data_IF_387812534435
#
_entry.id   IF_387812534435
#
_cell.length_a   1.000
_cell.length_b   1.000
_cell.length_c   1.000
_cell.angle_alpha   90.00
_cell.angle_beta   90.00
_cell.angle_gamma   90.00
#
_symmetry.space_group_name_H-M   'P 1'
#
loop_
_entity.id
_entity.type
_entity.pdbx_description
1 polymer ?
#
# COMPACT_ATOMS: atom_id res chain seq x y z
N UNK A 1 -27.26 15.91 -36.70
CA UNK A 1 -25.89 15.39 -36.12
C UNK A 1 -25.62 15.73 -34.85
N UNK A 2 -25.56 14.34 -34.07
CA UNK A 2 -25.31 14.58 -32.50
C UNK A 2 -24.27 15.41 -31.92
N UNK A 3 -24.30 16.35 -31.18
CA UNK A 3 -22.67 17.08 -30.24
C UNK A 3 -23.80 16.11 -29.03
N UNK A 4 -23.88 15.20 -28.67
CA UNK A 4 -23.64 14.72 -27.23
C UNK A 4 -22.25 14.82 -26.51
N UNK A 5 -21.91 16.01 -25.95
CA UNK A 5 -21.08 16.52 -25.86
C UNK A 5 -21.47 15.93 -23.59
N UNK A 6 -20.93 14.85 -23.28
CA UNK A 6 -21.31 14.93 -21.61
C UNK A 6 -20.25 15.61 -21.01
N UNK A 7 -20.65 17.16 -20.78
CA UNK A 7 -19.94 17.93 -19.97
C UNK A 7 -19.59 16.81 -18.77
N UNK A 8 -18.48 16.32 -18.53
CA UNK A 8 -18.08 16.13 -17.33
C UNK A 8 -17.91 17.23 -16.55
N UNK A 9 -18.82 17.32 -15.32
CA UNK A 9 -18.60 18.66 -14.44
C UNK A 9 -17.58 17.88 -13.00
N UNK A 10 -16.44 18.20 -13.56
CA UNK A 10 -15.17 18.14 -12.25
C UNK A 10 -15.68 18.96 -11.21
N UNK A 11 -15.63 18.82 -9.89
CA UNK A 11 -15.49 19.86 -8.92
C UNK A 11 -14.30 20.79 -8.66
N UNK A 12 -14.38 22.22 -8.21
CA UNK A 12 -13.35 23.12 -8.54
C UNK A 12 -12.35 22.18 -7.60
N UNK A 13 -12.71 21.86 -6.80
CA UNK A 13 -11.71 21.12 -5.58
C UNK A 13 -10.75 19.78 -5.74
N UNK A 14 -11.71 19.11 -6.81
CA UNK A 14 -10.88 18.49 -7.66
C UNK A 14 -9.78 18.85 -8.29
N UNK A 15 -10.18 19.66 -9.21
CA UNK A 15 -9.55 20.29 -10.27
C UNK A 15 -8.21 21.16 -9.11
N UNK A 16 -8.33 21.69 -8.20
CA UNK A 16 -7.49 22.20 -7.35
C UNK A 16 -6.22 21.07 -6.78
N UNK A 17 -7.15 20.03 -6.35
CA UNK A 17 -5.90 19.08 -5.86
C UNK A 17 -5.04 18.42 -6.52
N UNK A 18 -5.83 18.48 -8.03
CA UNK A 18 -4.69 17.46 -9.37
C UNK A 18 -3.92 18.58 -9.42
N UNK A 19 -4.44 19.91 -9.70
CA UNK A 19 -3.02 21.11 -9.88
C UNK A 19 -1.81 21.11 -9.06
N UNK A 20 -2.10 20.15 -8.20
CA UNK A 20 -1.08 20.71 -6.53
C UNK A 20 -0.31 19.19 -6.38
N UNK A 21 -0.95 18.24 -7.48
CA UNK A 21 -0.25 16.80 -7.21
C UNK A 21 0.64 16.99 -8.49
N UNK A 22 0.06 17.43 -9.40
CA UNK A 22 0.56 17.08 -10.97
C UNK A 22 1.80 18.62 -10.95
N UNK A 23 2.69 18.69 -10.15
CA UNK A 23 3.21 19.84 -10.61
C UNK A 23 4.68 19.29 -11.17
N UNK A 24 5.51 19.75 -11.37
CA UNK A 24 6.99 19.66 -12.81
C UNK A 24 8.08 19.51 -11.20
N UNK A 25 7.80 20.95 -10.46
CA UNK A 25 8.42 20.70 -9.98
C UNK A 25 8.41 20.35 -8.45
N UNK A 26 9.35 19.06 -7.74
CA UNK A 26 9.35 18.34 -6.64
C UNK A 26 9.45 19.32 -5.14
N UNK A 27 9.49 20.66 -5.22
CA UNK A 27 9.84 21.55 -4.13
C UNK A 27 8.09 22.22 -3.98
N UNK A 28 7.60 22.53 -5.18
CA UNK A 28 6.40 22.98 -5.08
C UNK A 28 5.15 22.33 -5.09
N UNK A 29 5.62 20.76 -5.35
CA UNK A 29 4.76 19.43 -5.24
C UNK A 29 4.16 19.43 -3.68
N UNK A 30 3.09 19.54 -3.88
CA UNK A 30 2.21 19.00 -2.53
C UNK A 30 2.42 18.01 -1.80
N UNK A 31 2.87 17.46 -0.28
CA UNK A 31 3.52 16.18 -0.12
C UNK A 31 2.20 15.79 0.56
N UNK A 32 1.83 14.67 0.80
CA UNK A 32 1.13 13.44 1.36
C UNK A 32 0.43 14.68 2.32
N UNK A 33 0.98 14.89 3.34
CA UNK A 33 0.27 15.67 4.47
C UNK A 33 -0.93 16.79 3.93
N UNK A 34 -0.33 17.78 3.22
CA UNK A 34 -0.80 18.89 2.62
C UNK A 34 -1.97 18.18 1.77
N UNK A 35 -1.56 17.08 1.06
CA UNK A 35 -2.87 16.36 0.04
C UNK A 35 -3.81 15.69 1.22
N UNK A 36 -3.78 15.13 2.44
CA UNK A 36 -4.86 14.29 3.15
C UNK A 36 -5.31 15.73 3.78
N UNK A 37 -5.01 16.61 3.89
CA UNK A 37 -5.54 17.84 4.34
C UNK A 37 -6.50 18.79 3.32
N UNK A 38 -6.47 18.18 2.05
CA UNK A 38 -6.98 18.82 1.18
C UNK A 38 -8.88 18.65 1.24
N UNK A 39 -9.11 19.83 1.00
CA UNK A 39 -10.69 20.04 1.51
C UNK A 39 -11.90 18.87 0.62
N UNK A 40 -11.07 18.60 -0.77
CA UNK A 40 -11.24 17.21 -1.52
C UNK A 40 -11.71 16.37 -0.52
N UNK A 41 -10.71 15.87 -0.49
CA UNK A 41 -10.20 14.82 0.98
C UNK A 41 -10.98 14.85 1.98
N UNK A 42 -10.44 16.24 2.93
CA UNK A 42 -11.72 15.89 4.05
C UNK A 42 -13.12 15.95 3.67
N UNK A 43 -13.68 16.83 2.92
CA UNK A 43 -15.14 16.42 2.48
C UNK A 43 -15.36 15.19 2.74
N UNK A 44 -15.34 14.17 1.73
CA UNK A 44 -14.95 12.69 1.88
C UNK A 44 -14.65 11.54 2.86
N UNK A 45 -13.84 11.56 3.53
CA UNK A 45 -12.81 11.12 4.55
C UNK A 45 -12.89 11.38 5.79
N UNK A 46 -13.21 10.70 6.79
CA UNK A 46 -13.29 11.12 7.90
C UNK A 46 -12.02 11.25 8.36
N UNK A 47 -11.66 11.63 9.66
CA UNK A 47 -9.90 11.88 10.35
C UNK A 47 -9.43 10.78 10.77
N UNK A 48 -10.18 9.89 11.19
CA UNK A 48 -9.61 8.45 11.67
C UNK A 48 -9.49 7.52 10.63
N UNK A 49 -9.99 7.80 9.69
CA UNK A 49 -10.01 7.19 8.18
C UNK A 49 -8.47 7.80 7.22
N UNK A 50 -8.51 8.89 7.19
CA UNK A 50 -6.95 9.54 6.96
C UNK A 50 -5.57 9.45 7.87
N UNK A 51 -6.06 8.96 9.45
CA UNK A 51 -4.86 8.56 9.90
C UNK A 51 -3.64 7.95 9.68
N UNK A 52 -2.32 8.54 9.68
CA UNK A 52 -1.36 7.34 9.14
C UNK A 52 -0.77 6.52 10.09
N UNK A 53 -0.78 5.34 8.68
CA UNK A 53 -0.79 3.88 9.59
C UNK A 53 0.76 3.96 10.50
N UNK A 54 0.73 3.12 11.47
CA UNK A 54 2.36 3.05 12.07
C UNK A 54 3.45 2.58 10.99
N UNK A 55 4.62 3.42 10.57
CA UNK A 55 5.32 3.84 10.09
C UNK A 55 5.90 2.28 10.56
N UNK A 56 6.17 1.32 9.84
CA UNK A 56 6.93 0.14 9.43
C UNK A 56 8.12 0.46 8.85
N UNK A 57 9.42 1.32 9.43
CA UNK A 57 10.20 1.43 8.25
C UNK A 57 11.09 1.04 7.57
N UNK A 58 10.98 0.97 6.48
CA UNK A 58 11.60 -0.43 5.72
C UNK A 58 13.04 -0.74 6.10
N UNK A 59 12.87 -2.08 6.64
CA UNK A 59 14.04 -2.51 7.03
C UNK A 59 14.66 -3.73 6.15
N UNK A 60 15.93 -2.69 5.24
CA UNK A 60 16.88 -3.91 4.64
C UNK A 60 17.76 -4.27 6.16
N UNK A 61 17.39 -5.82 5.53
CA UNK A 61 18.35 -6.57 6.70
C UNK A 61 19.78 -7.27 5.71
N UNK A 62 19.44 -6.96 4.49
CA UNK A 62 21.20 -7.40 3.66
C UNK A 62 21.05 -5.91 2.43
N UNK A 63 22.09 -5.34 2.27
CA UNK A 63 21.97 -4.29 1.24
C UNK A 63 22.51 -5.35 0.10
N UNK A 64 22.08 -4.59 -0.96
CA UNK A 64 22.12 -5.20 -1.98
C UNK A 64 23.52 -6.11 -2.58
N UNK A 65 24.65 -4.98 -2.87
CA UNK A 65 26.21 -5.68 -2.30
C UNK A 65 25.99 -7.09 -1.81
N UNK A 66 25.81 -7.33 -0.72
CA UNK A 66 26.02 -8.45 0.03
C UNK A 66 25.10 -9.76 -1.01
N UNK A 67 23.89 -9.40 -1.59
CA UNK A 67 22.71 -9.87 -2.15
C UNK A 67 24.10 -10.81 -3.58
N UNK A 68 24.27 -9.67 -4.28
CA UNK A 68 25.11 -10.61 -4.93
C UNK A 68 26.15 -10.94 -5.10
N UNK A 69 26.83 -11.31 -3.92
CA UNK A 69 27.80 -12.45 -3.27
C UNK A 69 27.49 -13.57 -2.95
N UNK A 70 26.30 -13.46 -2.57
CA UNK A 70 25.20 -14.99 -2.15
C UNK A 70 25.16 -15.91 -3.44
N UNK A 71 25.56 -16.99 -2.86
CA UNK A 71 24.91 -18.61 -3.91
C UNK A 71 23.40 -18.54 -3.76
N UNK A 72 23.19 -19.23 -5.12
CA UNK A 72 21.68 -19.33 -5.00
C UNK A 72 20.94 -19.81 -3.86
N UNK A 73 21.46 -21.30 -2.76
CA UNK A 73 21.04 -21.93 -1.65
C UNK A 73 21.05 -20.43 -0.70
N UNK A 74 22.51 -19.94 -0.65
CA UNK A 74 22.34 -19.19 0.72
C UNK A 74 21.35 -17.80 0.50
N UNK A 75 21.11 -17.52 -0.60
CA UNK A 75 19.68 -16.60 -1.19
C UNK A 75 18.24 -16.99 -1.04
N UNK A 76 18.23 -18.14 -1.44
CA UNK A 76 16.89 -18.95 -0.57
C UNK A 76 17.01 -19.27 0.57
N UNK A 77 17.83 -19.64 1.58
CA UNK A 77 17.50 -19.41 2.81
C UNK A 77 17.26 -17.93 3.44
N UNK A 78 18.34 -17.26 3.42
CA UNK A 78 17.70 -16.05 3.56
C UNK A 78 16.83 -15.37 3.17
N UNK A 79 16.00 -15.28 2.10
CA UNK A 79 14.74 -15.41 1.32
C UNK A 79 13.65 -16.35 2.46
N UNK A 80 13.75 -17.43 2.83
CA UNK A 80 12.79 -18.20 3.54
C UNK A 80 12.72 -17.63 5.08
N UNK A 81 14.13 -17.31 5.43
CA UNK A 81 14.04 -16.48 6.83
C UNK A 81 13.22 -15.15 7.05
N UNK A 82 13.19 -14.25 6.16
CA UNK A 82 12.52 -13.13 6.28
C UNK A 82 11.25 -13.40 6.05
N UNK A 83 10.08 -13.93 5.42
CA UNK A 83 9.30 -14.87 4.91
C UNK A 83 8.51 -14.52 6.21
N UNK A 84 8.75 -15.94 6.93
CA UNK A 84 9.28 -16.68 8.60
C UNK A 84 9.11 -15.66 9.43
N UNK A 85 9.76 -14.59 9.40
CA UNK A 85 10.06 -13.75 10.30
C UNK A 85 9.03 -12.38 10.48
N UNK A 86 7.99 -12.37 9.02
CA UNK A 86 6.94 -11.23 8.69
C UNK A 86 5.86 -11.66 9.94
N UNK A 87 5.55 -12.98 10.42
CA UNK A 87 4.71 -13.38 11.24
C UNK A 87 4.77 -12.52 12.12
N UNK A 88 5.40 -11.75 12.98
CA UNK A 88 5.62 -10.47 13.71
C UNK A 88 3.93 -10.23 13.95
N UNK A 89 3.34 -11.04 14.88
CA UNK A 89 1.82 -10.65 15.50
C UNK A 89 1.58 -9.15 15.75
N UNK A 90 0.75 -8.36 14.79
CA UNK A 90 0.01 -7.01 15.06
C UNK A 90 -1.53 -6.96 14.61
N UNK A 91 -1.79 -8.39 13.98
CA UNK A 91 -3.35 -8.65 13.27
C UNK A 91 -4.47 -8.74 14.61
N UNK A 92 -3.74 -8.04 15.61
CA UNK A 92 -5.21 -7.82 16.73
C UNK A 92 -6.51 -8.14 15.78
N UNK A 93 -7.29 -8.88 15.06
CA UNK A 93 -8.11 -9.04 14.45
C UNK A 93 -9.43 -8.55 15.14
N UNK A 94 -9.43 -6.99 15.48
CA UNK A 94 -11.00 -6.41 15.29
C UNK A 94 -12.02 -6.95 14.15
N UNK A 95 -12.75 -8.10 14.78
CA UNK A 95 -13.52 -8.06 13.61
C UNK A 95 -14.69 -7.04 13.92
N UNK A 96 -14.50 -7.33 11.97
CA UNK A 96 -15.92 -6.31 11.35
C UNK A 96 -16.03 -6.93 9.97
N UNK A 97 -16.83 -7.27 9.90
CA UNK A 97 -17.17 -8.46 9.47
C UNK A 97 -16.40 -8.51 7.43
N UNK A 98 -16.29 -9.06 6.73
CA UNK A 98 -16.69 -9.78 5.63
C UNK A 98 -15.51 -11.19 5.46
N UNK A 99 -16.13 -12.10 4.99
CA UNK A 99 -15.67 -13.47 5.10
C UNK A 99 -15.25 -13.66 3.44
N UNK A 100 -13.61 -13.39 3.69
CA UNK A 100 -13.00 -14.57 2.55
C UNK A 100 -12.57 -15.84 3.35
N UNK A 101 -12.80 -16.38 2.97
CA UNK A 101 -12.14 -18.38 4.00
C UNK A 101 -10.83 -18.58 2.64
N UNK A 102 -9.95 -17.77 2.81
CA UNK A 102 -8.51 -18.81 2.25
C UNK A 102 -8.55 -20.16 2.90
N UNK A 103 -9.46 -20.73 2.99
CA UNK A 103 -9.41 -22.36 3.89
C UNK A 103 -7.89 -23.07 3.39
N UNK A 104 -6.92 -22.67 4.84
CA UNK A 104 -5.58 -23.66 4.90
C UNK A 104 -5.95 -25.25 4.49
N UNK A 105 -7.08 -25.91 3.97
CA UNK A 105 -6.92 -27.16 3.81
C UNK A 105 -6.00 -27.76 2.32
N UNK A 106 -5.17 -27.06 1.62
CA UNK A 106 -4.66 -27.48 0.65
C UNK A 106 -3.43 -28.20 0.28
N UNK A 107 -3.10 -28.22 1.99
CA UNK A 107 -1.75 -28.68 1.89
C UNK A 107 -1.78 -30.20 2.90
N UNK A 108 -2.80 -30.57 3.00
CA UNK A 108 -2.73 -32.31 3.91
C UNK A 108 -2.76 -33.05 2.85
N UNK A 109 -2.60 -33.03 1.73
CA UNK A 109 -2.38 -33.65 0.45
C UNK A 109 -1.87 -33.83 -0.62
N UNK A 110 -0.48 -33.72 0.08
CA UNK A 110 1.10 -33.80 -0.30
C UNK A 110 1.81 -34.32 0.36
N UNK A 111 1.34 -35.03 1.52
CA UNK A 111 2.40 -36.18 1.93
C UNK A 111 2.01 -37.61 0.69
N UNK A 112 2.85 -37.93 -0.33
CA UNK A 112 3.10 -38.74 -0.71
C UNK A 112 4.14 -39.75 0.12
N UNK A 113 3.70 -40.86 0.32
CA UNK A 113 5.28 -41.73 0.59
C UNK A 113 6.22 -41.96 -0.65
#
# INVERSE_FOLDING_TARGET
>A
MFHVGVQLQVSEEVIDLISKLIVVDVDDRIDVHGALNHTYITQSISPDELRAQKACPFKVKMDMAAVETLTHQELAEALNRDVRSADCSLYSVHSGGSSFVFTADFLSHLVVP
#
